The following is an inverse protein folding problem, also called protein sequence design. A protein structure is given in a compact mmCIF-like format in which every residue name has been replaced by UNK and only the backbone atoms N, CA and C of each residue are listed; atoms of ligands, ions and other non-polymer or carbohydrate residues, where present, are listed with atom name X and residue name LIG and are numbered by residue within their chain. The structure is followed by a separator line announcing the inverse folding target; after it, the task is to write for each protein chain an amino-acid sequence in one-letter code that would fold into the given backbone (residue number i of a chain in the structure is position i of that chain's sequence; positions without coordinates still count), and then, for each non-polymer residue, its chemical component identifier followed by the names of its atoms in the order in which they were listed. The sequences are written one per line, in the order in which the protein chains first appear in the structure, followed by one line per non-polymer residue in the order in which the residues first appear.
data_IF_850605226415
#
_entry.id   IF_850605226415
#
_cell.length_a   1.000
_cell.length_b   1.000
_cell.length_c   1.000
_cell.angle_alpha   90.00
_cell.angle_beta   90.00
_cell.angle_gamma   90.00
#
_symmetry.space_group_name_H-M   'P 1'
#
loop_
_entity.id
_entity.type
_entity.pdbx_description
1 polymer ?
#
# COMPACT_ATOMS: atom_id res chain seq x y z
N UNK A 1 -6.48 19.72 -57.23
CA UNK A 1 -5.33 18.88 -56.55
C UNK A 1 -4.22 18.77 -55.19
N UNK A 2 -4.65 17.93 -54.66
CA UNK A 2 -4.34 17.81 -52.89
C UNK A 2 -2.66 17.86 -53.17
N UNK A 3 -2.01 17.94 -52.34
CA UNK A 3 -0.30 17.42 -51.50
C UNK A 3 -0.94 17.85 -50.22
N UNK A 4 -1.03 17.38 -49.25
CA UNK A 4 -0.58 17.71 -47.38
C UNK A 4 1.23 17.25 -47.63
N UNK A 5 1.84 17.87 -46.57
CA UNK A 5 2.70 17.19 -46.18
C UNK A 5 3.07 17.97 -44.88
N UNK A 6 2.63 16.98 -43.74
CA UNK A 6 2.65 16.94 -42.16
C UNK A 6 4.11 17.20 -41.76
N UNK A 7 4.95 18.15 -40.77
CA UNK A 7 5.87 17.89 -40.60
C UNK A 7 5.25 17.41 -38.44
N UNK A 8 6.19 16.05 -38.68
CA UNK A 8 5.81 15.18 -37.60
C UNK A 8 6.83 15.96 -36.31
N UNK A 9 6.35 16.82 -35.58
CA UNK A 9 7.58 16.97 -34.76
C UNK A 9 7.82 15.83 -33.85
N UNK A 10 8.44 15.21 -33.59
CA UNK A 10 9.17 14.31 -33.06
C UNK A 10 9.74 14.69 -31.51
N UNK A 11 9.12 14.43 -30.75
CA UNK A 11 8.90 14.47 -29.15
C UNK A 11 10.04 13.47 -28.78
N UNK A 12 11.37 13.77 -29.05
CA UNK A 12 12.46 13.08 -28.17
C UNK A 12 12.53 13.49 -26.93
N UNK A 13 12.31 12.19 -26.06
CA UNK A 13 11.69 12.16 -24.45
C UNK A 13 13.48 11.80 -24.12
N UNK A 14 14.34 13.00 -23.92
CA UNK A 14 15.26 12.29 -23.21
C UNK A 14 15.18 11.92 -22.36
N UNK A 15 16.03 10.61 -22.48
CA UNK A 15 15.90 9.53 -20.70
C UNK A 15 16.39 9.88 -20.13
N UNK A 16 15.64 10.55 -19.00
CA UNK A 16 15.85 10.22 -17.51
C UNK A 16 16.39 8.67 -17.54
N UNK A 17 17.72 8.32 -16.97
CA UNK A 17 17.47 6.80 -17.25
C UNK A 17 17.00 6.45 -15.52
N UNK A 18 15.73 5.73 -16.16
CA UNK A 18 15.45 4.92 -14.59
C UNK A 18 16.42 3.84 -14.65
N UNK A 19 17.42 3.76 -13.59
CA UNK A 19 17.77 2.75 -13.14
C UNK A 19 17.24 2.41 -12.63
N UNK A 20 16.97 0.82 -12.91
CA UNK A 20 15.77 0.03 -12.23
C UNK A 20 17.12 -0.25 -10.73
N UNK A 21 16.62 0.96 -9.51
CA UNK A 21 17.29 0.62 -8.37
C UNK A 21 16.27 -0.63 -8.11
N UNK A 22 16.43 -1.52 -7.90
CA UNK A 22 15.53 -2.44 -7.26
C UNK A 22 14.79 -2.31 -6.27
N UNK A 23 13.75 -1.55 -5.33
CA UNK A 23 13.22 -1.65 -4.38
C UNK A 23 12.19 -2.58 -4.20
N UNK A 24 13.12 -4.03 -4.60
CA UNK A 24 12.31 -5.35 -3.41
C UNK A 24 13.88 -4.92 -2.21
N UNK A 25 12.96 -5.01 -1.18
CA UNK A 25 14.49 -4.97 -0.24
C UNK A 25 14.89 -5.91 -0.25
N UNK A 26 16.37 -5.27 0.00
CA UNK A 26 17.21 -6.42 -0.29
C UNK A 26 17.31 -7.48 -0.27
N UNK A 27 17.22 -8.62 -0.86
CA UNK A 27 17.13 -9.83 -0.68
C UNK A 27 17.83 -10.67 0.65
N UNK A 28 16.35 -10.54 1.08
CA UNK A 28 16.99 -11.09 2.86
C UNK A 28 18.08 -12.52 2.57
N UNK A 29 19.14 -12.29 3.23
CA UNK A 29 20.35 -13.12 3.16
C UNK A 29 19.54 -14.34 3.49
N UNK A 30 20.04 -15.38 1.99
CA UNK A 30 19.73 -16.53 2.43
C UNK A 30 19.69 -17.13 3.64
N UNK A 31 19.02 -17.57 4.65
CA UNK A 31 19.11 -18.14 6.23
C UNK A 31 18.69 -16.85 7.34
N UNK A 32 17.66 -15.50 6.65
CA UNK A 32 16.92 -15.28 7.16
C UNK A 32 15.99 -15.66 7.62
N UNK A 33 15.22 -15.77 9.27
CA UNK A 33 14.07 -15.94 9.25
C UNK A 33 12.99 -15.13 8.33
N UNK A 34 11.97 -15.57 8.17
CA UNK A 34 10.76 -14.93 7.31
C UNK A 34 9.80 -13.80 7.99
N UNK A 35 10.24 -12.71 7.26
CA UNK A 35 9.64 -11.09 7.85
C UNK A 35 8.15 -11.71 8.60
N UNK A 36 7.73 -11.26 9.37
CA UNK A 36 6.54 -11.30 9.77
C UNK A 36 5.59 -10.24 8.52
N UNK A 37 4.48 -10.37 8.39
CA UNK A 37 3.76 -9.88 7.15
C UNK A 37 3.42 -8.47 7.85
N UNK A 38 3.51 -7.98 8.79
CA UNK A 38 3.09 -6.78 9.22
C UNK A 38 4.15 -5.81 9.22
N UNK A 39 5.98 -6.84 9.40
CA UNK A 39 6.90 -6.02 9.15
C UNK A 39 7.25 -5.73 7.63
N UNK A 40 7.03 -6.52 6.94
CA UNK A 40 7.09 -5.83 5.78
C UNK A 40 6.10 -5.17 5.26
N UNK A 41 4.61 -5.35 5.46
CA UNK A 41 4.05 -3.83 5.04
C UNK A 41 4.56 -2.14 5.47
N UNK A 42 4.64 -2.55 7.22
CA UNK A 42 5.20 -1.60 7.25
C UNK A 42 6.27 -0.96 6.30
N UNK A 43 7.46 -1.44 5.95
CA UNK A 43 8.94 -1.31 5.19
C UNK A 43 8.19 -0.88 3.67
N UNK A 44 7.32 -1.56 3.07
CA UNK A 44 6.70 -1.20 1.74
C UNK A 44 6.16 0.16 1.67
N UNK A 45 5.29 0.42 2.82
CA UNK A 45 5.26 1.61 2.97
C UNK A 45 5.73 2.88 3.27
N UNK A 46 6.96 2.64 4.01
CA UNK A 46 8.57 3.83 3.87
C UNK A 46 8.94 3.71 2.70
N UNK A 47 9.50 2.97 2.16
CA UNK A 47 9.81 2.64 0.56
C UNK A 47 8.66 3.70 -0.44
N UNK A 48 7.30 3.08 -0.17
CA UNK A 48 6.76 3.78 -1.28
C UNK A 48 6.57 5.53 -0.98
N UNK A 49 6.82 5.98 0.83
CA UNK A 49 6.42 7.38 1.05
C UNK A 49 7.97 8.04 0.17
N UNK A 50 9.05 7.22 0.65
CA UNK A 50 10.40 7.77 -0.23
C UNK A 50 10.40 8.11 -1.36
N UNK A 51 10.22 7.34 -2.08
CA UNK A 51 9.93 6.86 -3.74
C UNK A 51 9.01 8.11 -4.24
N UNK A 52 7.76 8.75 -3.66
CA UNK A 52 6.27 8.75 -3.91
C UNK A 52 7.02 10.47 -3.78
N UNK A 53 7.50 10.80 -2.46
CA UNK A 53 8.18 12.54 -2.03
C UNK A 53 9.20 12.60 -3.49
N UNK A 54 9.95 11.46 -3.57
CA UNK A 54 10.96 11.90 -4.28
C UNK A 54 10.65 12.32 -6.20
N UNK A 55 9.21 11.17 -6.28
CA UNK A 55 8.80 11.26 -7.76
C UNK A 55 7.86 12.50 -7.84
N UNK A 56 7.36 12.98 -6.81
CA UNK A 56 6.41 14.16 -6.61
C UNK A 56 7.61 15.55 -7.09
N UNK A 57 8.74 15.31 -6.17
CA UNK A 57 9.71 16.92 -6.69
C UNK A 57 9.58 18.35 -6.02
N UNK A 58 7.68 18.17 -5.57
CA UNK A 58 7.37 19.84 -4.46
C UNK A 58 8.37 20.19 -3.50
N UNK A 59 8.63 19.45 -2.75
CA UNK A 59 9.15 19.28 -1.61
C UNK A 59 8.61 19.03 -0.45
N UNK A 60 7.00 18.34 -0.65
CA UNK A 60 6.19 18.10 0.25
C UNK A 60 6.38 16.79 0.80
N UNK A 61 6.00 16.77 2.15
CA UNK A 61 6.43 15.51 2.64
C UNK A 61 4.97 14.64 3.22
N UNK A 62 5.04 13.42 3.07
CA UNK A 62 3.85 12.57 3.82
C UNK A 62 3.51 13.12 5.35
N UNK A 63 2.21 13.98 5.76
CA UNK A 63 2.04 13.59 6.85
C UNK A 63 1.68 12.14 7.34
N UNK A 64 2.41 12.11 8.96
CA UNK A 64 2.07 11.07 9.30
C UNK A 64 1.54 11.16 10.58
N UNK A 65 0.06 9.87 10.46
CA UNK A 65 -0.78 9.62 11.87
C UNK A 65 -0.71 8.49 12.20
N UNK A 66 0.43 8.51 13.24
CA UNK A 66 0.32 6.77 13.97
C UNK A 66 -1.04 6.54 14.89
N UNK A 67 -1.75 5.68 15.10
CA UNK A 67 -2.49 5.19 16.04
C UNK A 67 -1.95 3.83 16.40
N UNK A 68 -2.85 3.50 17.82
CA UNK A 68 -2.77 2.22 18.22
C UNK A 68 -4.07 1.99 19.39
N UNK A 69 -4.71 0.86 19.69
CA UNK A 69 -5.87 0.50 20.48
C UNK A 69 -5.60 0.14 21.55
N UNK A 70 -5.90 0.09 22.46
CA UNK A 70 -5.98 -0.43 23.47
C UNK A 70 -5.40 -1.13 23.93
N UNK A 71 -4.51 -1.77 25.30
CA UNK A 71 -3.92 -3.24 24.97
C UNK A 71 -3.38 -4.23 24.26
N UNK A 72 -3.02 -3.15 22.69
CA UNK A 72 -2.12 -3.75 21.71
C UNK A 72 -2.80 -4.47 20.85
N UNK A 73 -4.48 -4.44 20.52
CA UNK A 73 -5.08 -4.99 19.73
C UNK A 73 -5.07 -4.36 18.42
N UNK A 74 -4.54 -3.58 18.32
CA UNK A 74 -4.20 -2.97 16.65
C UNK A 74 -3.48 -1.86 17.07
N UNK A 75 -2.96 -1.45 15.81
CA UNK A 75 -2.11 -0.37 15.41
C UNK A 75 -2.03 -0.10 13.75
N UNK A 76 -1.59 1.15 13.62
CA UNK A 76 -1.71 1.56 12.07
C UNK A 76 -1.16 2.76 11.99
N UNK A 77 -0.60 3.04 10.54
CA UNK A 77 0.16 4.37 10.18
C UNK A 77 -0.52 4.80 9.07
N UNK A 78 -1.44 5.87 9.27
CA UNK A 78 -2.02 7.00 8.28
C UNK A 78 -0.80 7.99 7.37
N UNK A 79 -0.40 7.47 5.90
CA UNK A 79 -0.10 8.69 5.76
C UNK A 79 -0.65 9.30 4.28
N UNK A 80 -0.48 11.20 4.55
CA UNK A 80 -1.13 11.79 3.33
C UNK A 80 -0.40 12.49 3.12
N UNK A 81 -0.21 12.89 2.06
CA UNK A 81 0.49 13.57 1.00
C UNK A 81 -0.15 14.57 0.24
N UNK A 82 -0.69 16.35 0.54
CA UNK A 82 -1.75 17.04 0.21
C UNK A 82 -0.80 18.18 -0.76
N UNK A 83 -1.26 18.41 -1.54
CA UNK A 83 -1.32 19.48 -2.57
C UNK A 83 0.52 19.39 -2.97
N UNK A 84 0.81 18.44 -3.79
CA UNK A 84 2.28 17.79 -4.33
C UNK A 84 2.39 18.84 -5.54
N UNK A 85 3.21 18.48 -6.37
CA UNK A 85 3.65 18.71 -7.96
C UNK A 85 2.87 17.91 -9.32
N UNK A 86 3.23 16.72 -8.63
CA UNK A 86 3.01 15.15 -9.61
C UNK A 86 1.56 15.17 -8.87
N UNK A 87 0.84 14.40 -7.27
CA UNK A 87 -0.02 13.78 -7.02
C UNK A 87 -0.44 15.42 -5.97
N UNK A 88 -1.91 15.50 -6.93
CA UNK A 88 -2.67 16.59 -5.90
C UNK A 88 -3.05 15.82 -4.54
N UNK A 89 -3.48 14.56 -4.38
CA UNK A 89 -2.70 13.81 -3.47
C UNK A 89 -2.96 12.52 -3.05
N UNK A 90 -2.25 11.76 -2.19
CA UNK A 90 -1.75 10.80 -2.14
C UNK A 90 -2.00 10.29 -0.65
N UNK A 91 -2.04 9.06 -0.78
CA UNK A 91 -2.80 7.97 0.89
C UNK A 91 -1.97 7.01 0.69
N UNK A 92 -0.90 6.76 1.40
CA UNK A 92 -0.33 5.37 1.77
C UNK A 92 -0.66 5.13 3.51
N UNK A 93 -1.71 3.34 3.86
CA UNK A 93 -1.76 3.07 4.61
C UNK A 93 -1.94 1.77 5.33
N UNK A 94 -1.70 1.42 6.42
CA UNK A 94 -1.19 0.47 7.00
C UNK A 94 -2.11 0.26 8.26
N UNK A 95 -2.15 -0.99 8.33
CA UNK A 95 -3.36 -1.20 9.64
C UNK A 95 -3.03 -2.68 10.10
N UNK A 96 -2.73 -3.34 11.14
CA UNK A 96 -2.64 -4.20 11.73
C UNK A 96 -2.97 -4.58 13.03
N UNK A 97 -4.48 -5.35 12.78
CA UNK A 97 -5.14 -5.56 14.17
C UNK A 97 -5.30 -7.43 14.39
N UNK A 98 -5.13 -7.25 15.79
CA UNK A 98 -5.08 -8.52 16.45
C UNK A 98 -5.97 -8.55 17.49
N UNK A 99 -7.14 -9.74 17.39
CA UNK A 99 -8.10 -9.84 18.35
C UNK A 99 -8.69 -11.24 18.55
N UNK A 100 -9.98 -11.16 19.12
CA UNK A 100 -10.25 -12.52 18.75
C UNK A 100 -11.88 -12.16 18.16
N UNK A 101 -12.33 -13.64 17.49
CA UNK A 101 -13.33 -13.44 16.74
C UNK A 101 -14.95 -13.31 17.08
N UNK A 102 -15.72 -12.73 17.55
CA UNK A 102 -16.88 -12.31 17.74
C UNK A 102 -17.20 -13.82 17.26
N UNK A 103 -18.36 -14.33 17.84
CA UNK A 103 -19.40 -14.95 17.17
C UNK A 103 -20.13 -14.65 16.20
N UNK A 104 -20.49 -13.80 15.81
CA UNK A 104 -21.55 -12.83 14.94
C UNK A 104 -20.29 -12.61 13.12
N UNK A 105 -18.88 -12.25 13.52
CA UNK A 105 -17.93 -12.16 12.43
C UNK A 105 -17.54 -13.85 12.65
N UNK A 106 -17.24 -14.44 12.90
CA UNK A 106 -17.07 -16.34 12.80
C UNK A 106 -18.26 -16.70 11.91
N UNK A 107 -19.49 -16.63 12.56
CA UNK A 107 -20.33 -17.20 11.30
C UNK A 107 -20.31 -16.42 10.15
N UNK A 108 -20.50 -15.08 10.14
CA UNK A 108 -20.14 -14.87 8.69
C UNK A 108 -19.27 -15.19 7.89
N UNK A 109 -18.43 -15.31 8.49
CA UNK A 109 -16.72 -15.72 7.81
C UNK A 109 -17.03 -17.72 7.46
N UNK A 110 -17.21 -18.29 8.69
CA UNK A 110 -18.18 -19.60 8.54
C UNK A 110 -18.72 -19.84 6.68
N UNK A 111 -19.86 -19.12 6.97
CA UNK A 111 -20.85 -19.14 5.59
C UNK A 111 -20.37 -19.18 4.37
N UNK A 112 -19.70 -18.38 4.20
CA UNK A 112 -18.61 -17.84 2.99
C UNK A 112 -17.78 -19.35 2.74
N UNK A 113 -17.82 -20.28 3.51
CA UNK A 113 -17.31 -21.61 2.75
C UNK A 113 -15.60 -21.53 3.82
N UNK A 114 -15.48 -20.61 4.88
CA UNK A 114 -13.91 -21.12 5.56
C UNK A 114 -14.61 -22.40 6.58
N UNK A 115 -14.22 -23.55 6.18
CA UNK A 115 -14.37 -24.57 7.25
C UNK A 115 -13.24 -24.62 8.18
N UNK A 116 -12.62 -24.50 8.51
CA UNK A 116 -11.69 -23.78 9.27
C UNK A 116 -11.56 -22.72 10.83
N UNK A 117 -12.96 -22.14 10.40
CA UNK A 117 -14.02 -21.00 11.17
C UNK A 117 -14.80 -21.39 11.81
N UNK A 118 -14.91 -22.02 12.89
CA UNK A 118 -16.11 -22.00 14.58
C UNK A 118 -16.74 -20.92 14.81
N UNK A 119 -18.05 -21.23 13.89
CA UNK A 119 -19.03 -20.42 14.23
C UNK A 119 -19.28 -19.86 15.38
N UNK A 120 -19.20 -20.17 16.62
CA UNK A 120 -19.02 -20.00 17.80
C UNK A 120 -17.74 -18.97 18.28
N UNK A 121 -17.28 -18.70 17.61
CA UNK A 121 -15.63 -17.91 17.63
C UNK A 121 -15.02 -18.09 18.62
N UNK A 122 -14.62 -16.66 19.20
CA UNK A 122 -13.19 -17.25 20.82
C UNK A 122 -12.10 -17.66 19.57
N UNK A 123 -11.81 -17.70 18.76
CA UNK A 123 -10.64 -18.22 17.58
C UNK A 123 -9.72 -16.27 17.37
N UNK A 124 -8.59 -16.22 17.54
CA UNK A 124 -7.61 -15.35 17.76
C UNK A 124 -7.39 -15.24 16.58
N UNK A 125 -7.51 -13.95 15.80
CA UNK A 125 -7.32 -13.61 14.40
C UNK A 125 -6.40 -12.74 14.06
N UNK A 126 -5.10 -12.17 12.92
CA UNK A 126 -4.52 -11.32 12.61
C UNK A 126 -5.28 -10.59 11.32
N UNK A 127 -5.50 -9.52 11.36
CA UNK A 127 -5.73 -8.56 10.14
C UNK A 127 -4.90 -7.68 10.04
N UNK A 128 -4.09 -7.89 8.63
CA UNK A 128 -3.28 -7.20 8.40
C UNK A 128 -2.90 -6.41 6.94
N UNK A 129 -2.99 -5.51 6.62
CA UNK A 129 -3.43 -4.22 5.53
C UNK A 129 -2.00 -3.44 4.84
N UNK A 130 -2.04 -3.13 3.82
CA UNK A 130 -1.29 -2.17 3.20
C UNK A 130 -2.53 -1.53 2.38
N UNK A 131 -2.90 -0.09 2.23
CA UNK A 131 -3.90 0.29 0.93
C UNK A 131 -3.24 1.67 0.58
N UNK A 132 -3.61 2.04 -0.72
CA UNK A 132 -2.95 3.19 -1.27
C UNK A 132 -4.15 3.56 -2.17
N UNK A 133 -3.99 4.80 -2.42
CA UNK A 133 -4.72 5.18 -3.37
C UNK A 133 -3.57 7.00 -3.87
N UNK A 134 -3.31 7.26 -5.05
CA UNK A 134 -3.00 8.12 -5.17
C UNK A 134 -4.01 8.71 -6.48
N UNK A 135 -3.45 10.51 -6.65
CA UNK A 135 -4.29 11.53 -7.22
C UNK A 135 -3.68 11.97 -7.87
N UNK A 136 -3.05 11.78 -9.22
CA UNK A 136 -2.21 12.84 -9.60
C UNK A 136 -2.85 14.47 -10.28
N UNK A 137 -2.05 15.30 -10.12
CA UNK A 137 -2.58 16.53 -10.72
C UNK A 137 -3.02 16.37 -12.12
N UNK A 138 -2.14 15.98 -13.25
CA UNK A 138 -2.57 15.49 -14.47
C UNK A 138 -3.31 15.01 -15.16
N UNK A 139 -4.32 15.18 -15.40
CA UNK A 139 -5.42 14.26 -16.09
C UNK A 139 -5.22 13.32 -17.24
N UNK A 140 -3.93 13.20 -17.33
CA UNK A 140 -3.13 12.50 -18.40
C UNK A 140 -2.61 11.07 -18.19
N UNK A 141 -2.11 11.02 -16.21
CA UNK A 141 -2.12 10.17 -15.56
C UNK A 141 -2.80 9.71 -14.81
N UNK A 142 -3.39 8.04 -14.56
CA UNK A 142 -4.06 7.55 -13.69
C UNK A 142 -4.46 7.76 -12.51
N UNK A 143 -5.71 7.85 -12.00
CA UNK A 143 -5.48 7.55 -10.50
C UNK A 143 -5.21 6.11 -10.36
N UNK A 144 -4.63 5.96 -9.23
CA UNK A 144 -4.23 4.29 -8.98
C UNK A 144 -4.91 4.29 -7.54
N UNK A 145 -5.28 3.26 -7.39
CA UNK A 145 -5.92 2.17 -6.08
C UNK A 145 -5.60 1.16 -6.28
N UNK A 146 -4.54 0.78 -4.81
CA UNK A 146 -4.19 -0.27 -4.60
C UNK A 146 -4.22 -1.39 -3.30
N UNK A 147 -4.59 -2.65 -2.64
CA UNK A 147 -4.33 -3.09 -1.79
C UNK A 147 -4.11 -4.69 -1.56
N UNK A 148 -3.10 -4.99 -0.51
CA UNK A 148 -2.63 -5.86 -0.08
C UNK A 148 -3.36 -6.29 0.85
N UNK A 149 -3.72 -7.09 1.94
CA UNK A 149 -3.82 -7.49 2.72
C UNK A 149 -4.20 -9.20 2.86
N UNK A 150 -3.45 -9.33 4.46
CA UNK A 150 -3.80 -10.63 4.98
C UNK A 150 -4.37 -10.94 6.21
N UNK A 151 -5.28 -11.89 6.30
CA UNK A 151 -6.04 -12.45 7.48
C UNK A 151 -5.69 -14.20 7.76
N UNK A 152 -5.55 -14.03 9.02
CA UNK A 152 -5.16 -15.21 10.14
C UNK A 152 -6.41 -15.23 11.22
N UNK A 153 -6.67 -16.56 11.35
CA UNK A 153 -7.37 -17.47 12.09
C UNK A 153 -6.67 -18.19 12.38
N UNK A 154 -6.74 -18.45 13.68
CA UNK A 154 -5.84 -20.05 14.44
C UNK A 154 -4.35 -19.52 14.54
N UNK A 155 -3.52 -19.73 15.20
CA UNK A 155 -2.08 -19.95 14.86
C UNK A 155 -1.66 -20.47 13.97
#
# INVERSE_FOLDING_TARGET
TTTTTGRTGRWALRGAGWRRRRVLPSRAPVGTRALRFDEYVQGLQSDMIEECEGADGSGRRFRVDAWERERGEGFGRTCVLEDGSLFEKAAINVSVIRDVLTEERARAMSERGRASIESAGGQAYEAEALSLVFHPRSPLVPTLRADVRRFKVGG
#
